data_IF_430310909213
#
_entry.id   IF_430310909213
#
_cell.length_a   1.000
_cell.length_b   1.000
_cell.length_c   1.000
_cell.angle_alpha   90.00
_cell.angle_beta   90.00
_cell.angle_gamma   90.00
#
_symmetry.space_group_name_H-M   'P 1'
#
loop_
_entity.id
_entity.type
_entity.pdbx_description
1 polymer ?
#
# COMPACT_ATOMS: atom_id res chain seq x y z
N UNK A 1 -26.41 56.22 52.90
CA UNK A 1 -26.79 56.34 51.36
C UNK A 1 -26.13 54.95 50.84
N UNK A 2 -26.76 54.08 50.27
CA UNK A 2 -26.06 53.15 49.20
C UNK A 2 -25.78 52.46 48.83
N UNK A 3 -25.84 51.18 49.28
CA UNK A 3 -25.25 50.04 48.01
C UNK A 3 -23.60 49.63 48.38
N UNK A 4 -23.17 48.37 48.49
CA UNK A 4 -23.42 46.91 48.48
C UNK A 4 -23.53 46.35 47.27
N UNK A 5 -22.41 45.79 47.02
CA UNK A 5 -21.98 44.76 45.81
C UNK A 5 -20.44 44.42 46.22
N UNK A 6 -19.94 42.93 46.23
CA UNK A 6 -20.04 42.07 46.36
C UNK A 6 -18.54 41.14 46.59
N UNK A 7 -18.13 40.02 47.00
CA UNK A 7 -17.35 39.35 47.06
C UNK A 7 -17.41 38.16 45.57
N UNK A 8 -16.72 37.48 44.65
CA UNK A 8 -15.40 37.28 45.41
C UNK A 8 -14.23 36.95 44.96
N UNK A 9 -13.18 36.65 45.83
CA UNK A 9 -12.43 35.68 45.63
C UNK A 9 -12.44 34.98 44.73
N UNK A 10 -11.79 35.27 43.57
CA UNK A 10 -11.95 34.15 42.47
C UNK A 10 -11.09 33.67 41.22
N UNK A 11 -10.20 33.21 41.51
CA UNK A 11 -9.51 32.63 39.92
C UNK A 11 -8.29 33.03 39.29
N UNK A 12 -7.01 33.05 40.10
CA UNK A 12 -6.08 33.50 39.19
C UNK A 12 -4.55 32.57 39.79
N UNK A 13 -5.57 31.17 39.95
CA UNK A 13 -4.05 29.99 40.42
C UNK A 13 -5.04 28.89 39.61
N UNK A 14 -4.24 28.94 38.08
CA UNK A 14 -4.34 27.32 37.39
C UNK A 14 -3.98 27.82 35.78
N UNK A 15 -2.68 28.20 36.15
CA UNK A 15 -2.00 28.33 34.74
C UNK A 15 -1.23 27.17 34.85
N UNK A 16 -1.40 25.79 35.36
CA UNK A 16 -0.63 24.68 35.05
C UNK A 16 0.17 24.10 33.70
N UNK A 17 1.03 24.38 32.85
CA UNK A 17 1.49 23.85 32.11
C UNK A 17 0.59 22.90 31.31
N UNK A 18 0.17 22.70 30.23
CA UNK A 18 -0.63 21.65 29.29
C UNK A 18 0.61 21.13 28.41
N UNK A 19 1.49 20.34 28.46
CA UNK A 19 2.63 20.40 27.68
C UNK A 19 1.45 18.90 26.59
N UNK A 20 1.46 19.96 24.91
CA UNK A 20 0.62 18.46 24.58
C UNK A 20 1.46 17.96 23.75
N UNK A 21 1.46 16.60 24.40
CA UNK A 21 2.01 15.07 23.95
C UNK A 21 1.73 14.96 22.15
N UNK A 22 2.22 15.74 21.43
CA UNK A 22 1.83 15.28 19.73
C UNK A 22 2.08 13.80 20.06
N UNK A 23 1.05 13.25 19.74
CA UNK A 23 1.50 11.68 19.62
C UNK A 23 1.24 11.53 18.14
N UNK A 24 3.13 11.34 17.51
CA UNK A 24 3.28 11.01 16.37
C UNK A 24 2.36 9.65 16.14
N UNK A 25 1.30 9.85 15.45
CA UNK A 25 0.67 8.60 14.35
C UNK A 25 1.60 8.35 13.71
N UNK A 26 1.99 7.10 13.62
CA UNK A 26 3.42 6.69 12.59
C UNK A 26 2.32 6.75 11.31
N UNK A 27 2.20 7.73 10.45
CA UNK A 27 1.77 8.06 9.24
C UNK A 27 2.53 7.13 8.28
N UNK A 28 2.15 5.69 8.20
CA UNK A 28 2.21 4.51 6.99
C UNK A 28 2.64 5.43 5.71
N UNK A 29 3.88 5.51 5.16
CA UNK A 29 4.03 6.17 3.49
C UNK A 29 3.26 6.14 2.91
N UNK A 30 1.89 6.73 2.74
CA UNK A 30 0.89 6.60 2.23
C UNK A 30 1.35 7.37 0.53
N UNK A 31 1.62 6.46 -0.06
CA UNK A 31 2.26 7.04 -1.91
C UNK A 31 0.84 7.32 -2.85
N UNK A 32 -0.34 7.76 -2.03
CA UNK A 32 -1.49 8.45 -2.92
C UNK A 32 -1.16 9.42 -3.51
N UNK A 33 -2.06 9.78 -4.71
CA UNK A 33 -2.31 11.08 -4.82
C UNK A 33 -3.44 10.87 -5.92
N UNK A 34 -4.62 12.23 -6.16
CA UNK A 34 -5.35 12.25 -7.10
C UNK A 34 -5.17 12.28 -8.33
N UNK A 35 -4.05 13.65 -8.52
CA UNK A 35 -3.55 14.47 -9.29
C UNK A 35 -2.13 13.83 -10.05
N UNK A 36 -1.84 14.33 -10.74
CA UNK A 36 -0.37 14.43 -11.13
C UNK A 36 0.82 15.46 -10.88
N UNK A 37 0.14 16.01 -10.47
CA UNK A 37 1.32 17.34 -9.94
C UNK A 37 1.62 16.73 -8.29
N UNK A 38 0.21 16.45 -7.41
CA UNK A 38 0.28 16.12 -6.38
C UNK A 38 1.34 14.72 -6.34
N UNK A 39 1.66 13.60 -6.87
CA UNK A 39 2.31 12.06 -7.36
C UNK A 39 3.68 12.51 -7.82
N UNK A 40 3.56 13.45 -8.12
CA UNK A 40 5.37 13.96 -8.75
C UNK A 40 5.59 14.80 -7.51
N UNK A 41 5.27 15.01 -6.79
CA UNK A 41 5.73 15.48 -5.30
C UNK A 41 5.70 14.24 -4.36
N UNK A 42 5.13 13.67 -4.48
CA UNK A 42 4.77 12.26 -3.55
C UNK A 42 6.36 11.49 -3.77
N UNK A 43 6.24 11.59 -5.18
CA UNK A 43 7.68 10.73 -5.98
C UNK A 43 8.66 11.08 -5.24
N UNK A 44 8.93 12.24 -5.82
CA UNK A 44 10.20 13.02 -5.25
C UNK A 44 10.62 13.03 -3.54
N UNK A 45 9.28 13.04 -3.29
CA UNK A 45 9.35 13.19 -1.85
C UNK A 45 10.01 11.56 -1.09
N UNK A 46 9.97 10.25 -1.73
CA UNK A 46 9.62 9.08 -1.62
C UNK A 46 11.28 8.57 -1.75
N UNK A 47 11.93 9.34 -3.00
CA UNK A 47 12.93 8.85 -3.42
C UNK A 47 14.17 9.92 -2.73
N UNK A 48 13.91 10.95 -2.58
CA UNK A 48 14.44 11.94 -0.93
C UNK A 48 14.79 11.03 -0.14
N UNK A 49 13.63 10.40 0.79
CA UNK A 49 13.74 9.96 1.47
C UNK A 49 14.18 8.16 1.77
N UNK A 50 14.50 7.39 0.17
CA UNK A 50 15.79 6.44 -0.05
C UNK A 50 16.86 7.39 -0.14
N UNK A 51 17.42 8.02 0.08
CA UNK A 51 18.81 8.84 -0.19
C UNK A 51 19.68 8.70 1.27
N UNK A 52 20.58 8.64 1.69
CA UNK A 52 21.41 8.90 3.01
C UNK A 52 20.43 9.81 3.55
N UNK A 53 20.71 9.56 4.51
CA UNK A 53 20.11 10.44 5.81
C UNK A 53 18.35 10.33 5.65
N UNK A 54 17.83 9.66 4.86
CA UNK A 54 16.28 9.67 4.88
C UNK A 54 15.42 8.03 5.34
N UNK A 55 14.67 8.48 6.26
CA UNK A 55 13.43 7.18 6.75
C UNK A 55 13.69 6.36 5.64
N UNK A 56 13.59 5.84 5.06
CA UNK A 56 14.03 4.91 3.74
C UNK A 56 15.43 4.51 3.62
N UNK A 57 16.38 4.92 4.13
CA UNK A 57 17.54 4.66 4.04
C UNK A 57 18.21 3.45 3.65
N UNK A 58 17.88 2.48 4.82
CA UNK A 58 17.74 1.11 5.16
C UNK A 58 17.40 0.11 3.81
N UNK A 59 16.58 0.53 2.67
CA UNK A 59 16.06 -0.22 1.91
C UNK A 59 17.27 -0.59 0.59
N UNK A 60 17.10 -1.57 0.55
CA UNK A 60 18.20 -2.30 -0.44
C UNK A 60 17.78 -1.99 -2.16
N UNK A 61 19.70 -1.56 -2.06
CA UNK A 61 19.60 -1.59 -3.48
C UNK A 61 18.73 -2.14 -4.57
N UNK A 62 18.73 -3.46 -4.57
CA UNK A 62 17.70 -3.88 -5.48
C UNK A 62 16.16 -3.37 -4.87
N UNK A 63 15.59 -3.12 -4.14
CA UNK A 63 14.29 -2.82 -3.63
C UNK A 63 14.03 -1.36 -3.89
N UNK A 64 14.88 -0.57 -3.62
CA UNK A 64 15.25 1.15 -4.31
C UNK A 64 14.98 1.05 -5.92
N UNK A 65 15.63 0.13 -6.66
CA UNK A 65 15.60 -0.26 -8.59
C UNK A 65 13.80 -0.42 -8.62
N UNK A 66 13.56 -1.45 -7.76
CA UNK A 66 12.05 -1.43 -7.91
C UNK A 66 11.36 -0.74 -6.89
N UNK A 67 11.50 -0.08 -6.40
CA UNK A 67 10.54 1.42 -6.13
C UNK A 67 10.67 2.24 -6.89
N UNK A 68 11.95 2.75 -7.58
CA UNK A 68 12.14 3.82 -8.78
C UNK A 68 11.32 3.59 -10.03
N UNK A 69 11.68 2.29 -10.42
CA UNK A 69 10.66 1.59 -11.54
C UNK A 69 9.24 1.72 -11.09
N UNK A 70 8.29 1.40 -10.17
CA UNK A 70 7.09 1.22 -10.12
C UNK A 70 6.43 2.78 -9.73
N UNK A 71 7.45 3.64 -9.01
CA UNK A 71 7.41 5.17 -9.20
C UNK A 71 7.30 5.65 -10.81
N UNK A 72 8.20 5.87 -11.33
CA UNK A 72 8.03 5.96 -12.79
C UNK A 72 6.69 5.27 -13.66
N UNK A 73 6.85 3.96 -13.03
CA UNK A 73 5.12 3.18 -13.89
C UNK A 73 4.01 4.06 -13.63
N UNK A 74 4.17 4.65 -12.16
CA UNK A 74 2.68 5.19 -11.54
C UNK A 74 3.07 6.74 -12.38
N UNK A 75 3.84 7.57 -12.62
CA UNK A 75 3.99 8.65 -13.20
C UNK A 75 3.55 8.70 -14.81
N UNK A 76 3.58 7.23 -15.50
CA UNK A 76 3.48 7.31 -16.95
C UNK A 76 1.82 7.17 -16.76
N UNK A 77 1.06 6.37 -16.04
CA UNK A 77 -0.64 6.35 -16.16
C UNK A 77 -0.92 7.71 -15.66
N UNK A 78 -0.43 8.88 -14.41
CA UNK A 78 -1.02 10.05 -14.31
C UNK A 78 -0.67 11.55 -15.77
N UNK A 79 0.62 10.75 -16.18
CA UNK A 79 1.00 11.74 -17.50
C UNK A 79 -0.40 11.00 -18.93
N UNK A 80 -0.49 9.89 -18.92
CA UNK A 80 -1.39 9.56 -20.10
C UNK A 80 -3.03 10.07 -19.67
N UNK A 81 -3.36 9.96 -18.23
CA UNK A 81 -4.48 10.45 -18.06
C UNK A 81 -4.81 11.87 -16.99
N UNK A 82 -4.12 11.90 -16.50
CA UNK A 82 -4.32 13.13 -15.55
C UNK A 82 -4.88 12.83 -14.44
N UNK A 83 -5.62 12.37 -13.99
CA UNK A 83 -6.51 12.31 -12.96
C UNK A 83 -6.16 10.50 -12.63
N UNK A 84 -6.73 10.33 -11.40
CA UNK A 84 -6.77 8.86 -11.05
C UNK A 84 -8.54 8.86 -11.78
N UNK A 85 -9.52 9.32 -11.46
CA UNK A 85 -11.00 9.58 -12.22
C UNK A 85 -10.93 9.11 -13.81
N UNK A 86 -10.03 9.68 -14.49
CA UNK A 86 -9.76 9.55 -16.06
C UNK A 86 -8.84 8.03 -16.36
N UNK A 87 -8.70 7.55 -15.58
CA UNK A 87 -7.93 6.17 -15.76
C UNK A 87 -9.52 5.13 -15.99
N UNK A 88 -8.99 4.30 -17.21
CA UNK A 88 -9.83 2.71 -16.83
C UNK A 88 -9.88 1.83 -15.78
N UNK A 89 -10.33 1.12 -15.47
CA UNK A 89 -10.16 -0.24 -14.59
C UNK A 89 -8.88 -0.84 -14.63
N UNK A 90 -8.43 -1.21 -15.97
CA UNK A 90 -7.13 -1.77 -15.88
C UNK A 90 -5.78 -0.74 -15.32
N UNK A 91 -6.22 0.23 -15.94
CA UNK A 91 -5.24 1.50 -15.39
C UNK A 91 -5.15 1.87 -14.05
N UNK A 92 -6.18 1.75 -13.10
CA UNK A 92 -6.75 1.87 -11.98
C UNK A 92 -6.02 0.54 -11.25
N UNK A 93 -6.64 -0.50 -11.93
CA UNK A 93 -5.69 -1.58 -10.89
C UNK A 93 -3.97 -1.61 -11.36
N UNK A 94 -3.60 -1.31 -12.67
CA UNK A 94 -2.04 -1.25 -12.18
C UNK A 94 -1.55 -0.24 -11.51
N UNK A 95 -2.13 0.91 -11.44
CA UNK A 95 -1.50 2.36 -10.32
C UNK A 95 -1.50 1.55 -9.02
N UNK A 96 -2.66 0.53 -8.43
CA UNK A 96 -3.09 0.32 -6.98
C UNK A 96 -1.58 -0.67 -6.62
N UNK A 97 -1.81 -1.45 -7.97
CA UNK A 97 -0.23 -2.78 -7.53
C UNK A 97 0.99 -2.01 -7.45
N UNK A 98 1.09 -0.78 -8.39
CA UNK A 98 2.40 0.12 -8.05
C UNK A 98 2.64 0.45 -6.63
N UNK A 99 1.64 1.05 -6.19
CA UNK A 99 0.96 1.72 -4.92
C UNK A 99 1.37 0.61 -3.64
N UNK A 100 0.64 -0.45 -3.77
CA UNK A 100 1.12 -1.83 -3.07
C UNK A 100 2.61 -2.15 -2.95
N UNK A 101 3.58 -2.26 -3.70
CA UNK A 101 4.66 -2.59 -4.33
C UNK A 101 5.35 -1.67 -3.38
N UNK A 102 5.17 -0.45 -3.56
CA UNK A 102 6.04 0.49 -3.21
C UNK A 102 6.11 0.61 -2.05
N UNK A 103 4.89 0.68 -1.10
CA UNK A 103 4.45 0.45 0.27
C UNK A 103 5.14 -0.10 0.78
N UNK A 104 4.91 -1.82 0.63
CA UNK A 104 5.33 -3.07 0.63
C UNK A 104 6.49 -2.61 1.21
N UNK A 105 7.46 -2.49 0.46
CA UNK A 105 8.63 -2.39 0.14
C UNK A 105 9.60 -1.46 1.31
N UNK A 106 8.44 -0.17 1.35
CA UNK A 106 9.03 0.93 2.26
C UNK A 106 8.27 0.58 3.60
N UNK A 107 7.81 0.18 4.09
CA UNK A 107 7.43 -0.84 5.23
C UNK A 107 7.65 -2.44 5.87
N UNK A 108 8.57 -2.72 4.65
CA UNK A 108 8.90 -4.46 5.15
C UNK A 108 7.87 -5.31 5.30
N UNK A 109 7.12 -5.13 4.47
CA UNK A 109 5.93 -6.08 4.89
C UNK A 109 5.28 -6.55 3.36
N UNK A 110 6.28 -7.37 2.62
CA UNK A 110 6.54 -7.76 1.35
C UNK A 110 5.02 -9.11 1.34
N UNK A 111 4.96 -9.71 2.42
CA UNK A 111 3.62 -10.45 2.60
C UNK A 111 2.41 -10.49 2.26
N UNK A 112 2.09 -9.42 3.00
CA UNK A 112 0.66 -8.38 3.28
C UNK A 112 0.59 -7.35 1.94
N UNK A 113 1.32 -7.35 0.93
CA UNK A 113 1.39 -6.73 -0.58
C UNK A 113 -0.11 -7.16 -0.94
N UNK A 114 -1.02 -6.71 -1.52
CA UNK A 114 -2.21 -7.12 -2.01
C UNK A 114 -1.67 -6.44 -3.89
N UNK A 115 -2.01 -7.68 -3.93
CA UNK A 115 -1.96 -7.69 -5.85
C UNK A 115 -3.45 -7.72 -6.08
N UNK A 116 -3.90 -6.99 -7.14
CA UNK A 116 -5.33 -6.81 -7.74
C UNK A 116 -4.83 -7.45 -9.03
N UNK A 117 -5.98 -8.41 -9.74
CA UNK A 117 -6.00 -8.73 -10.91
C UNK A 117 -7.58 -8.41 -11.43
N UNK A 118 -7.59 -8.13 -13.02
CA UNK A 118 -8.94 -7.98 -13.73
C UNK A 118 -9.29 -9.23 -14.47
N UNK A 119 -9.95 -10.21 -13.67
CA UNK A 119 -10.90 -11.53 -13.93
C UNK A 119 -12.16 -11.17 -14.53
N UNK A 120 -11.91 -12.17 -15.73
CA UNK A 120 -13.14 -12.58 -15.93
C UNK A 120 -13.77 -14.26 -15.70
N UNK A 121 -14.79 -14.49 -14.99
CA UNK A 121 -14.90 -15.34 -14.08
C UNK A 121 -15.26 -16.71 -15.16
N UNK A 122 -15.60 -17.62 -14.78
CA UNK A 122 -16.17 -18.65 -15.35
C UNK A 122 -17.82 -18.88 -15.56
N UNK A 123 -18.23 -18.28 -16.88
CA UNK A 123 -20.17 -18.56 -16.54
C UNK A 123 -20.54 -17.45 -16.51
N UNK A 124 -19.46 -16.28 -16.03
CA UNK A 124 -20.07 -14.45 -16.49
C UNK A 124 -19.09 -13.94 -17.56
N UNK A 125 -19.55 -13.31 -18.20
CA UNK A 125 -19.01 -12.30 -18.93
C UNK A 125 -18.68 -10.71 -18.64
N UNK A 126 -18.98 -10.54 -17.21
CA UNK A 126 -19.01 -9.90 -16.49
C UNK A 126 -17.48 -9.64 -15.94
N UNK A 127 -16.38 -8.37 -16.13
CA UNK A 127 -15.28 -8.35 -15.73
C UNK A 127 -15.23 -8.28 -13.89
N UNK A 128 -14.83 -8.54 -13.61
CA UNK A 128 -14.33 -8.50 -11.91
C UNK A 128 -12.75 -8.40 -11.64
N UNK A 129 -12.82 -7.16 -10.48
CA UNK A 129 -11.80 -7.09 -9.79
C UNK A 129 -11.45 -7.99 -8.52
N UNK A 130 -10.41 -9.23 -8.79
CA UNK A 130 -9.79 -9.73 -7.22
C UNK A 130 -8.76 -9.14 -7.19
N UNK A 131 -8.47 -8.70 -5.72
CA UNK A 131 -7.40 -8.67 -5.00
C UNK A 131 -7.30 -9.51 -4.00
N UNK A 132 -5.62 -10.15 -3.77
CA UNK A 132 -5.18 -11.30 -3.18
C UNK A 132 -3.78 -10.76 -2.44
N UNK A 133 -3.52 -11.19 -1.05
CA UNK A 133 -2.43 -10.99 -0.34
C UNK A 133 -1.22 -11.90 -1.35
N UNK A 134 -0.06 -11.36 -1.35
CA UNK A 134 0.94 -11.86 -1.81
C UNK A 134 1.02 -13.46 -0.82
N UNK A 135 1.02 -13.25 0.33
CA UNK A 135 1.10 -14.73 1.00
C UNK A 135 -0.30 -15.73 0.20
N UNK A 136 -1.04 -15.06 0.37
CA UNK A 136 -2.76 -16.22 -0.41
C UNK A 136 -1.64 -16.95 -2.01
N UNK A 137 -1.67 -15.74 -2.85
CA UNK A 137 -1.19 -16.21 -4.00
C UNK A 137 0.15 -17.24 -3.63
N UNK A 138 1.17 -16.93 -3.21
CA UNK A 138 2.11 -18.17 -2.73
C UNK A 138 1.55 -19.21 -1.96
N UNK A 139 0.43 -19.64 -1.27
CA UNK A 139 -0.40 -20.56 -0.57
C UNK A 139 -1.08 -21.49 -2.02
N UNK A 140 -1.52 -20.99 -2.13
CA UNK A 140 -2.32 -21.24 -3.55
C UNK A 140 -1.57 -21.71 -4.71
N UNK A 141 -0.40 -21.26 -4.85
CA UNK A 141 0.33 -21.72 -6.03
C UNK A 141 1.16 -23.07 -5.63
N UNK A 142 1.73 -23.01 -4.22
CA UNK A 142 2.18 -23.70 -3.62
C UNK A 142 1.18 -25.46 -3.53
N UNK A 143 0.22 -25.23 -3.06
CA UNK A 143 -0.89 -26.14 -2.86
C UNK A 143 -1.25 -26.68 -4.20
N UNK A 144 -1.09 -25.55 -5.29
CA UNK A 144 -1.62 -26.59 -6.95
C UNK A 144 -0.54 -27.32 -7.56
N UNK A 145 1.09 -26.39 -6.93
CA UNK A 145 2.61 -27.39 -7.38
C UNK A 145 1.79 -28.99 -6.66
N UNK A 146 1.65 -28.77 -5.08
CA UNK A 146 1.66 -29.87 -4.45
C UNK A 146 0.69 -30.80 -4.93
N UNK A 147 -0.70 -30.42 -5.57
CA UNK A 147 -1.72 -31.62 -6.31
C UNK A 147 -1.14 -31.92 -7.48
N UNK A 148 -0.39 -31.46 -8.46
CA UNK A 148 0.50 -31.34 -9.69
C UNK A 148 1.14 -32.82 -9.57
N UNK A 149 2.44 -32.57 -8.19
CA UNK A 149 3.25 -33.50 -7.77
C UNK A 149 2.68 -34.87 -7.22
N UNK A 150 1.39 -34.87 -6.83
CA UNK A 150 0.13 -36.01 -6.13
C UNK A 150 -0.28 -37.21 -7.49
N UNK A 151 -0.75 -36.22 -8.14
CA UNK A 151 -1.47 -36.45 -9.33
C UNK A 151 -0.33 -37.56 -10.22
N UNK A 152 0.65 -36.46 -10.88
CA UNK A 152 1.71 -37.52 -10.89
C UNK A 152 2.65 -38.77 -10.47
N UNK A 153 2.28 -38.58 -9.37
CA UNK A 153 2.77 -39.82 -8.59
C UNK A 153 2.00 -40.98 -8.40
N UNK A 154 0.86 -40.69 -8.39
CA UNK A 154 -0.20 -41.94 -8.39
C UNK A 154 -0.41 -42.68 -9.99
N UNK A 155 -0.23 -41.25 -10.80
CA UNK A 155 0.01 -42.00 -12.19
C UNK A 155 1.45 -43.40 -12.42
N UNK A 156 2.00 -42.58 -11.75
CA UNK A 156 3.21 -43.74 -11.91
C UNK A 156 3.53 -44.81 -11.17
N UNK A 157 2.56 -44.90 -9.93
CA UNK A 157 2.35 -45.85 -9.44
C UNK A 157 1.28 -46.74 -9.68
N UNK A 158 0.82 -46.83 -10.89
CA UNK A 158 0.11 -47.99 -11.27
C UNK A 158 0.66 -48.93 -12.41
N UNK A 159 -0.09 -49.83 -11.76
CA UNK A 159 1.22 -51.39 -12.74
C UNK A 159 0.22 -51.43 -13.83
N UNK A 160 1.40 -51.16 -15.13
CA UNK A 160 0.67 -51.86 -16.27
C UNK A 160 0.55 -53.50 -15.54
N UNK A 161 -1.44 -53.45 -15.88
CA UNK A 161 -1.30 -55.01 -15.35
C UNK A 161 -0.90 -55.70 -16.48
N UNK A 162 -0.07 -56.91 -16.22
CA UNK A 162 0.14 -58.10 -16.97
C UNK A 162 1.17 -58.57 -17.93
#
# INVERSE_FOLDING_TARGET
>A
MKRKYWLPVSVAMMLVLQVASVHAKETKPDVKANTKDEFAAVADRVRQQMAPGGRFESVKKGDQETVNRDLGSMQSLYDKFGTVDAMDQASKVQLYNNQSEVNAILTHNDADREVCEQIKPMGSNIPKTVCKTQRQINEENSQSQQLKQDIMNVGRQQPVGK
#
